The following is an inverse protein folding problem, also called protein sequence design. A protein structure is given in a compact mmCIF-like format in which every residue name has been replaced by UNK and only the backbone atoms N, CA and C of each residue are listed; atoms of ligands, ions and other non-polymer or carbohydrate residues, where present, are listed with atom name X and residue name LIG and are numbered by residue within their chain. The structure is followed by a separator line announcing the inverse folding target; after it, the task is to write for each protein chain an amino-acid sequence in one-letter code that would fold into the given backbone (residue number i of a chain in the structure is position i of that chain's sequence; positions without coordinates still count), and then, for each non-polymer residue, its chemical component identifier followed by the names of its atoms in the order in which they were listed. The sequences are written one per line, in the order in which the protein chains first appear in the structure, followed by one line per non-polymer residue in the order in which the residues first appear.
data_IF_933860952397
#
_entry.id   IF_933860952397
#
_cell.length_a   1.000
_cell.length_b   1.000
_cell.length_c   1.000
_cell.angle_alpha   90.00
_cell.angle_beta   90.00
_cell.angle_gamma   90.00
#
_symmetry.space_group_name_H-M   'P 1'
#
loop_
_entity.id
_entity.type
_entity.pdbx_description
1 polymer ?
#
# COMPACT_ATOMS: atom_id res chain seq x y z
N UNK A 1 23.16 -13.96 12.20
CA UNK A 1 22.19 -14.61 11.54
C UNK A 1 20.68 -14.16 12.09
N UNK A 2 20.31 -13.09 11.78
CA UNK A 2 18.59 -13.24 11.30
C UNK A 2 18.54 -11.40 10.90
N UNK A 3 18.98 -11.81 9.53
CA UNK A 3 18.16 -10.18 8.53
C UNK A 3 16.44 -10.83 8.58
N UNK A 4 15.86 -9.93 9.64
CA UNK A 4 14.50 -10.15 9.68
C UNK A 4 14.12 -8.24 8.72
N UNK A 5 14.06 -8.32 7.66
CA UNK A 5 13.30 -7.73 6.57
C UNK A 5 11.62 -8.01 6.93
N UNK A 6 11.19 -7.39 8.08
CA UNK A 6 10.11 -6.87 8.64
C UNK A 6 9.57 -6.60 7.09
N UNK A 7 8.03 -7.28 6.72
CA UNK A 7 7.12 -6.82 5.70
C UNK A 7 6.04 -6.25 6.40
N UNK A 8 5.75 -5.38 6.39
CA UNK A 8 4.17 -4.75 6.78
C UNK A 8 3.27 -4.60 5.67
N UNK A 9 2.51 -5.16 5.08
CA UNK A 9 1.11 -4.79 4.46
C UNK A 9 -0.08 -4.20 4.88
N UNK A 10 -0.27 -2.51 4.43
CA UNK A 10 -1.75 -2.11 4.52
C UNK A 10 -2.79 -2.77 3.94
N UNK A 11 -3.89 -3.53 4.74
CA UNK A 11 -5.07 -3.30 4.04
C UNK A 11 -6.24 -2.30 4.55
N UNK A 12 -7.10 -2.15 4.25
CA UNK A 12 -8.19 -1.32 4.10
C UNK A 12 -9.63 -2.71 4.27
N UNK A 13 -9.51 -2.09 5.45
CA UNK A 13 -11.16 -3.62 6.01
C UNK A 13 -12.29 -2.69 5.75
N UNK A 14 -13.32 -3.51 4.73
CA UNK A 14 -14.44 -3.52 4.38
C UNK A 14 -15.25 -3.46 5.60
N UNK A 15 -15.12 -3.74 7.04
CA UNK A 15 -16.11 -4.11 8.20
C UNK A 15 -15.90 -2.66 9.03
N UNK A 16 -16.09 -1.26 8.09
CA UNK A 16 -16.64 -0.25 8.75
C UNK A 16 -17.48 -0.12 9.48
N UNK A 17 -19.15 -1.35 8.71
CA UNK A 17 -20.12 -0.87 9.67
C UNK A 17 -20.32 -1.62 11.17
N UNK A 18 -19.71 -2.30 11.52
CA UNK A 18 -19.99 -2.74 12.82
C UNK A 18 -19.47 -3.36 14.00
N UNK A 19 -18.29 -2.18 13.83
CA UNK A 19 -17.40 -2.05 14.84
C UNK A 19 -17.41 -0.15 16.25
N UNK A 20 -18.52 -0.43 16.87
CA UNK A 20 -18.47 0.89 17.44
C UNK A 20 -17.35 0.91 18.39
N UNK A 21 -16.40 0.42 18.55
CA UNK A 21 -15.33 0.82 19.44
C UNK A 21 -13.81 1.23 18.39
N UNK A 22 -14.01 2.54 18.08
CA UNK A 22 -12.39 2.85 17.68
C UNK A 22 -12.27 4.37 18.78
N UNK A 23 -10.63 4.02 19.17
CA UNK A 23 -9.68 4.93 19.63
C UNK A 23 -9.74 5.74 18.24
N UNK A 24 -10.61 7.16 18.32
CA UNK A 24 -10.42 8.13 17.16
C UNK A 24 -9.05 8.38 16.45
N UNK A 25 -7.89 8.25 17.03
CA UNK A 25 -6.66 9.00 17.21
C UNK A 25 -5.92 8.39 15.87
N UNK A 26 -6.38 7.01 15.81
CA UNK A 26 -5.61 6.48 14.76
C UNK A 26 -6.00 5.90 13.78
N UNK A 27 -5.05 6.10 12.09
CA UNK A 27 -5.23 5.70 10.78
C UNK A 27 -5.78 4.18 10.58
N UNK A 28 -6.80 4.03 10.50
CA UNK A 28 -6.98 2.07 10.28
C UNK A 28 -6.64 1.52 9.35
N UNK A 29 -4.78 1.07 9.63
CA UNK A 29 -4.32 0.55 8.83
C UNK A 29 -4.60 -1.28 9.19
N UNK A 30 -4.52 -1.44 8.91
CA UNK A 30 -4.36 -3.42 9.02
C UNK A 30 -2.85 -3.63 8.48
N UNK A 31 -1.96 -3.85 9.22
CA UNK A 31 -1.00 -4.32 9.55
C UNK A 31 -0.54 -6.32 9.60
N UNK A 32 -0.40 -6.69 8.32
CA UNK A 32 0.51 -7.95 8.43
C UNK A 32 2.01 -8.05 8.15
N UNK A 33 2.33 -8.59 9.42
CA UNK A 33 3.96 -8.73 9.27
C UNK A 33 3.89 -10.33 8.59
N UNK A 34 4.74 -10.13 7.56
CA UNK A 34 5.53 -11.47 6.75
C UNK A 34 7.10 -11.47 6.81
N UNK A 35 6.89 -12.39 7.28
CA UNK A 35 8.67 -13.51 7.77
C UNK A 35 8.81 -14.49 6.79
N UNK A 36 9.50 -13.70 5.55
CA UNK A 36 10.06 -14.97 4.79
C UNK A 36 9.74 -14.81 3.34
N UNK A 37 10.32 -15.39 2.07
CA UNK A 37 9.88 -15.51 0.63
C UNK A 37 7.90 -14.75 0.57
N UNK A 38 7.68 -13.77 0.19
CA UNK A 38 6.61 -12.99 -0.28
C UNK A 38 6.00 -13.72 -0.91
N UNK A 39 4.83 -14.77 -1.05
CA UNK A 39 3.56 -15.35 -2.07
C UNK A 39 2.70 -14.46 -2.36
N UNK A 40 3.13 -13.61 -2.99
CA UNK A 40 2.30 -12.40 -3.99
C UNK A 40 2.04 -13.60 -4.54
N UNK A 41 -0.08 -13.20 -5.23
CA UNK A 41 -0.37 -14.09 -6.38
C UNK A 41 0.03 -13.52 -7.59
N UNK A 42 0.87 -14.12 -8.05
CA UNK A 42 0.98 -14.67 -9.79
C UNK A 42 -0.38 -14.30 -10.50
N UNK A 43 0.20 -13.31 -11.56
CA UNK A 43 -0.77 -12.60 -12.21
C UNK A 43 -1.59 -14.09 -13.23
N UNK A 44 -2.71 -14.17 -12.70
CA UNK A 44 -3.59 -15.44 -12.88
C UNK A 44 -4.04 -15.18 -13.84
N UNK A 45 -3.77 -16.02 -15.06
CA UNK A 45 -4.35 -15.80 -16.40
C UNK A 45 -6.08 -15.35 -15.95
N UNK A 46 -6.45 -14.76 -17.56
CA UNK A 46 -8.38 -14.09 -17.48
C UNK A 46 -8.54 -15.10 -17.82
N UNK A 47 -9.01 -16.40 -17.09
CA UNK A 47 -10.34 -17.00 -17.64
C UNK A 47 -11.50 -16.28 -18.04
N UNK A 48 -11.95 -15.85 -18.87
CA UNK A 48 -13.17 -15.26 -19.84
C UNK A 48 -14.38 -15.94 -18.62
N UNK A 49 -15.00 -14.89 -17.61
CA UNK A 49 -16.32 -15.19 -17.20
C UNK A 49 -17.24 -14.72 -17.53
N UNK A 50 -18.03 -14.99 -17.56
CA UNK A 50 -19.85 -14.40 -17.68
C UNK A 50 -19.84 -13.90 -16.62
N UNK A 51 -20.53 -12.49 -16.72
CA UNK A 51 -20.88 -11.23 -15.87
C UNK A 51 -20.61 -10.05 -15.60
N UNK A 52 -20.89 -8.85 -15.38
CA UNK A 52 -21.00 -7.71 -14.74
C UNK A 52 -19.51 -7.74 -14.04
N UNK A 53 -19.54 -8.00 -13.31
CA UNK A 53 -18.23 -8.20 -12.73
C UNK A 53 -17.47 -9.88 -12.50
N UNK A 54 -16.31 -9.57 -12.01
CA UNK A 54 -15.66 -11.15 -11.49
C UNK A 54 -15.91 -10.71 -9.90
N UNK A 55 -16.35 -12.25 -9.16
CA UNK A 55 -16.15 -12.31 -8.25
C UNK A 55 -15.12 -12.23 -7.34
N UNK A 56 -14.24 -12.51 -8.49
CA UNK A 56 -12.57 -12.47 -7.42
C UNK A 56 -11.71 -11.16 -7.69
N UNK A 57 -12.69 -9.76 -8.24
CA UNK A 57 -12.12 -8.43 -7.96
C UNK A 57 -11.92 -7.67 -7.23
N UNK A 58 -13.06 -8.15 -6.00
CA UNK A 58 -12.52 -6.91 -4.93
C UNK A 58 -11.85 -8.08 -3.64
N UNK A 59 -12.32 -9.24 -3.82
CA UNK A 59 -10.73 -9.92 -3.19
C UNK A 59 -9.41 -9.72 -3.46
N UNK A 60 -9.16 -9.17 -4.88
CA UNK A 60 -7.75 -8.81 -4.91
C UNK A 60 -6.88 -7.77 -4.20
N UNK A 61 -7.89 -7.20 -4.20
CA UNK A 61 -7.41 -5.67 -3.71
C UNK A 61 -7.54 -5.83 -1.50
N UNK A 62 -8.55 -6.79 -0.86
CA UNK A 62 -8.65 -7.41 0.13
C UNK A 62 -7.65 -7.97 0.68
N UNK A 63 -6.95 -9.07 -0.57
CA UNK A 63 -6.96 -10.43 0.35
C UNK A 63 -5.44 -10.57 -0.51
N UNK A 64 -4.83 -9.73 -1.38
CA UNK A 64 -4.29 -10.29 -2.49
C UNK A 64 -2.96 -9.40 -2.78
N UNK A 65 -3.20 -8.25 -3.20
CA UNK A 65 -2.25 -6.71 -3.18
C UNK A 65 -2.35 -6.26 -2.69
N UNK A 66 -0.89 -5.80 -1.90
CA UNK A 66 -0.91 -4.88 -0.87
C UNK A 66 -0.86 -3.40 -1.06
N UNK A 67 -1.75 -2.56 -1.12
CA UNK A 67 -1.57 -0.99 -0.86
C UNK A 67 0.15 -0.15 -0.91
N UNK A 68 0.57 -1.27 0.44
CA UNK A 68 2.15 -0.82 0.84
C UNK A 68 2.81 -1.85 0.96
N UNK A 69 4.07 -1.81 1.10
CA UNK A 69 4.79 -2.54 1.47
C UNK A 69 6.14 -1.84 2.22
N UNK A 70 6.29 -1.97 3.29
CA UNK A 70 7.24 -1.61 3.76
C UNK A 70 8.47 -2.72 3.61
N UNK A 71 9.65 -1.51 3.92
CA UNK A 71 11.21 -3.24 3.96
C UNK A 71 11.60 -2.16 5.11
N UNK A 72 11.87 -3.11 6.66
CA UNK A 72 12.95 -2.70 7.49
C UNK A 72 14.49 -3.20 7.26
N UNK A 73 15.44 -1.86 7.26
CA UNK A 73 16.56 -2.46 7.19
C UNK A 73 17.46 -2.06 8.35
N UNK A 74 18.40 -2.88 8.93
CA UNK A 74 19.64 -2.28 10.06
C UNK A 74 20.38 -1.45 9.14
N UNK A 75 20.56 -0.32 9.16
CA UNK A 75 21.48 0.24 8.54
C UNK A 75 22.06 1.71 9.02
N UNK A 76 23.08 1.73 9.39
CA UNK A 76 23.61 2.81 9.58
C UNK A 76 24.22 3.92 8.86
N UNK A 77 24.12 4.97 8.57
CA UNK A 77 24.75 5.65 7.51
C UNK A 77 26.31 5.89 7.22
N UNK A 78 27.52 5.40 8.16
CA UNK A 78 28.68 5.48 8.81
C UNK A 78 28.94 3.80 8.50
N UNK A 79 28.11 2.88 8.28
CA UNK A 79 28.45 1.40 8.12
C UNK A 79 29.62 1.03 7.28
N UNK A 80 30.68 0.62 7.98
CA UNK A 80 32.16 0.53 6.96
C UNK A 80 31.29 -0.69 5.77
N UNK A 81 30.79 -1.51 5.69
CA UNK A 81 30.10 -2.25 4.24
C UNK A 81 28.87 -0.93 3.73
N UNK A 82 28.91 0.12 3.93
CA UNK A 82 28.14 0.50 3.18
C UNK A 82 27.39 0.09 1.67
N UNK A 83 28.66 -0.16 0.80
CA UNK A 83 28.21 -0.80 -0.65
C UNK A 83 27.70 -2.09 -0.68
N UNK A 84 28.12 -3.22 0.37
CA UNK A 84 27.47 -4.09 0.59
C UNK A 84 26.13 -4.04 0.43
N UNK A 85 25.34 -3.68 1.85
CA UNK A 85 24.35 -3.20 2.35
C UNK A 85 23.28 -2.23 1.19
N UNK A 86 23.96 -1.41 0.66
CA UNK A 86 23.02 -0.67 -0.19
C UNK A 86 22.97 -1.55 -1.61
N UNK A 87 23.76 -2.42 -1.74
CA UNK A 87 23.54 -3.47 -3.14
C UNK A 87 22.37 -4.53 -2.47
N UNK A 88 22.75 -4.71 -1.60
CA UNK A 88 21.23 -6.04 -0.62
C UNK A 88 20.34 -4.50 -0.55
N UNK A 89 19.65 -3.85 -0.26
CA UNK A 89 18.82 -2.84 -0.28
C UNK A 89 17.97 -3.14 -1.78
N UNK A 90 19.14 -2.08 -2.27
CA UNK A 90 18.47 -2.29 -3.74
C UNK A 90 18.03 -4.02 -4.82
N UNK A 91 18.69 -5.31 -4.29
CA UNK A 91 18.24 -6.52 -4.56
C UNK A 91 16.89 -6.69 -3.75
N UNK A 92 17.08 -6.55 -2.79
CA UNK A 92 15.22 -6.65 -1.85
C UNK A 92 14.54 -5.35 -2.69
N UNK A 93 14.51 -4.65 -2.96
CA UNK A 93 13.39 -3.56 -3.35
C UNK A 93 13.53 -4.14 -4.42
N UNK A 94 14.25 -4.75 -5.78
CA UNK A 94 13.90 -5.26 -6.95
C UNK A 94 13.20 -6.23 -6.67
N UNK A 95 13.52 -7.12 -5.87
CA UNK A 95 12.89 -8.13 -5.67
C UNK A 95 11.51 -8.32 -5.50
N UNK A 96 11.05 -7.36 -4.59
CA UNK A 96 9.79 -7.10 -3.74
C UNK A 96 9.33 -6.33 -5.05
N UNK A 97 9.64 -5.56 -5.80
CA UNK A 97 8.70 -5.10 -7.29
C UNK A 97 8.42 -6.10 -8.17
N UNK A 98 9.42 -7.50 -8.36
CA UNK A 98 8.82 -8.22 -8.84
C UNK A 98 8.18 -9.24 -8.92
N UNK A 99 7.32 -9.59 -7.70
CA UNK A 99 7.06 -10.22 -6.86
C UNK A 99 5.76 -9.34 -6.53
N UNK A 100 5.64 -7.97 -6.10
CA UNK A 100 4.41 -7.57 -6.07
C UNK A 100 3.76 -6.91 -7.40
N UNK A 101 4.22 -6.72 -8.56
CA UNK A 101 4.03 -6.15 -9.50
C UNK A 101 3.85 -4.87 -9.26
N UNK A 102 4.01 -4.14 -10.36
CA UNK A 102 4.48 -2.67 -10.35
C UNK A 102 2.88 -1.39 -9.83
N UNK A 103 2.26 -2.93 -8.87
CA UNK A 103 1.01 -1.95 -8.23
C UNK A 103 1.01 -1.53 -7.07
N UNK A 104 1.80 -2.26 -6.51
CA UNK A 104 2.17 -2.02 -4.93
C UNK A 104 2.92 -1.07 -5.27
N UNK A 105 3.13 0.28 -3.66
CA UNK A 105 3.68 1.08 -3.13
C UNK A 105 5.30 0.53 -2.36
N UNK A 106 6.17 0.44 -2.33
CA UNK A 106 7.03 0.66 -1.94
C UNK A 106 7.78 1.32 -1.02
N UNK A 107 7.99 1.37 0.58
CA UNK A 107 8.61 2.34 1.46
C UNK A 107 10.00 1.44 2.47
N UNK A 108 10.73 2.38 2.47
CA UNK A 108 11.84 1.72 3.54
C UNK A 108 12.08 2.48 4.74
N UNK A 109 12.49 1.51 5.42
CA UNK A 109 12.54 2.24 7.02
C UNK A 109 13.59 1.76 7.47
N UNK A 110 15.16 2.46 7.50
CA UNK A 110 16.17 2.55 8.42
C UNK A 110 16.29 2.36 9.92
N UNK A 111 16.52 1.33 10.43
CA UNK A 111 16.70 1.12 11.76
C UNK A 111 18.05 1.59 11.98
N UNK A 112 18.40 2.32 13.00
CA UNK A 112 19.50 3.61 13.18
C UNK A 112 20.27 2.83 14.63
N UNK A 113 21.11 1.68 14.95
CA UNK A 113 21.70 1.76 16.11
C UNK A 113 22.38 3.01 16.86
N UNK A 114 22.71 3.38 15.81
CA UNK A 114 23.02 5.17 17.00
C UNK A 114 22.49 6.10 17.19
N UNK A 115 22.77 6.88 18.32
CA UNK A 115 21.70 7.72 18.47
C UNK A 115 22.41 9.02 17.64
N UNK A 116 21.05 9.67 16.92
CA UNK A 116 21.49 10.46 15.54
C UNK A 116 21.41 11.54 16.40
N UNK A 117 23.23 12.16 16.05
CA UNK A 117 23.21 14.00 16.41
C UNK A 117 22.27 14.82 16.60
N UNK A 118 22.41 15.00 17.53
CA UNK A 118 20.60 16.33 17.96
C UNK A 118 20.99 17.60 17.71
N UNK A 119 22.06 17.99 16.36
CA UNK A 119 22.43 19.30 16.15
C UNK A 119 22.91 19.07 14.53
N UNK A 120 22.20 19.43 13.75
CA UNK A 120 23.02 19.37 12.13
C UNK A 120 22.77 18.50 10.99
N UNK A 121 22.28 19.20 9.92
CA UNK A 121 22.36 18.17 8.96
C UNK A 121 23.57 17.74 8.22
N UNK A 122 23.40 16.53 8.96
CA UNK A 122 24.57 15.27 8.27
C UNK A 122 24.94 15.41 6.92
N UNK A 123 25.70 16.19 6.28
CA UNK A 123 26.13 16.36 4.72
C UNK A 123 26.11 14.42 4.84
N UNK A 124 26.52 13.77 5.34
CA UNK A 124 26.65 12.19 4.86
C UNK A 124 25.38 11.78 5.16
N UNK A 125 24.56 11.36 6.06
CA UNK A 125 23.25 11.09 6.05
C UNK A 125 22.77 11.74 4.91
N UNK A 126 22.53 13.15 4.16
CA UNK A 126 21.66 13.35 3.38
C UNK A 126 22.25 12.97 1.54
N UNK A 127 23.66 12.84 1.81
CA UNK A 127 24.46 11.96 0.34
C UNK A 127 23.85 10.88 0.21
N UNK A 128 24.00 9.67 1.58
CA UNK A 128 23.57 8.24 1.61
C UNK A 128 21.74 8.17 1.10
N UNK A 129 21.31 8.87 1.70
CA UNK A 129 19.91 8.96 1.56
C UNK A 129 19.34 8.99 0.38
N UNK A 130 20.25 10.01 -0.08
CA UNK A 130 19.64 10.72 -1.72
C UNK A 130 19.94 9.17 -2.74
N UNK A 131 21.67 8.69 -2.21
CA UNK A 131 21.95 7.39 -3.30
C UNK A 131 21.10 6.28 -2.76
N UNK A 132 20.36 6.08 -2.14
CA UNK A 132 19.58 4.93 -1.38
C UNK A 132 18.32 5.20 -2.20
N UNK A 133 18.08 6.34 -2.16
CA UNK A 133 16.57 6.60 -2.74
C UNK A 133 16.45 6.49 -4.77
N UNK A 134 18.01 6.62 -5.21
CA UNK A 134 18.22 6.06 -6.51
C UNK A 134 18.12 4.72 -6.84
N UNK A 135 18.98 4.43 -6.18
CA UNK A 135 18.99 3.32 -6.74
C UNK A 135 17.48 2.02 -6.18
N UNK A 136 17.20 2.21 -5.22
CA UNK A 136 16.20 2.10 -4.71
C UNK A 136 14.80 2.09 -5.40
N UNK A 137 15.05 3.29 -6.62
CA UNK A 137 13.93 3.73 -6.91
C UNK A 137 12.52 4.43 -6.28
N UNK A 138 13.03 4.91 -4.65
CA UNK A 138 12.30 5.60 -4.01
C UNK A 138 12.39 7.15 -4.32
N UNK A 139 10.96 7.76 -3.39
CA UNK A 139 10.71 9.07 -3.40
C UNK A 139 11.22 9.14 -1.83
N UNK A 140 11.82 10.35 -1.63
CA UNK A 140 12.19 10.93 -0.07
C UNK A 140 10.94 10.46 0.40
N UNK A 141 9.54 10.73 0.75
CA UNK A 141 8.51 10.29 1.02
C UNK A 141 8.28 8.78 1.38
N UNK A 142 9.26 8.13 0.79
CA UNK A 142 9.33 6.76 1.13
C UNK A 142 10.13 5.77 1.24
N UNK A 143 11.27 6.99 2.61
CA UNK A 143 12.56 6.55 3.02
C UNK A 143 12.44 7.02 4.65
N UNK A 144 12.53 6.35 5.25
CA UNK A 144 12.57 6.65 6.90
C UNK A 144 13.52 6.22 7.80
N UNK A 145 13.50 6.91 8.57
CA UNK A 145 14.38 6.73 9.59
C UNK A 145 14.50 6.77 11.13
N UNK A 146 14.43 5.75 11.52
CA UNK A 146 13.72 5.29 12.67
C UNK A 146 15.19 4.91 13.90
N UNK A 147 15.44 6.13 15.18
CA UNK A 147 16.68 5.49 15.90
C UNK A 147 15.96 4.73 17.18
N UNK A 148 16.77 3.30 17.11
CA UNK A 148 16.38 2.52 17.83
C UNK A 148 16.94 2.54 19.16
N UNK A 149 17.51 3.55 19.87
CA UNK A 149 17.81 4.07 20.67
C UNK A 149 17.05 4.95 21.84
N UNK A 150 16.12 4.66 22.26
CA UNK A 150 15.10 5.78 22.92
C UNK A 150 13.84 5.46 22.73
N UNK A 151 12.69 6.59 22.86
CA UNK A 151 11.39 6.64 22.94
C UNK A 151 11.12 6.58 21.51
N UNK A 152 10.98 5.26 21.47
CA UNK A 152 9.62 4.77 19.50
C UNK A 152 8.91 5.04 19.45
N UNK A 153 7.81 5.79 20.66
CA UNK A 153 6.08 6.09 20.60
C UNK A 153 5.77 7.23 19.54
N UNK A 154 6.86 8.24 19.78
CA UNK A 154 6.66 8.98 18.74
C UNK A 154 6.61 8.66 16.85
N UNK A 155 7.81 8.31 16.77
CA UNK A 155 7.97 7.16 15.48
C UNK A 155 7.43 6.63 15.14
N UNK A 156 6.87 5.82 15.97
CA UNK A 156 5.69 5.03 15.77
C UNK A 156 4.79 5.69 14.67
N UNK A 157 3.95 6.84 15.30
CA UNK A 157 3.04 7.84 15.15
C UNK A 157 3.07 8.08 13.74
N UNK A 158 4.57 8.75 13.99
CA UNK A 158 4.88 9.61 12.62
C UNK A 158 5.07 8.30 11.14
N UNK A 159 5.40 6.93 11.61
CA UNK A 159 5.21 6.19 10.33
C UNK A 159 3.99 5.34 10.17
N UNK A 160 2.97 5.60 11.43
CA UNK A 160 1.36 4.79 10.69
C UNK A 160 1.01 6.11 10.05
N UNK A 161 0.87 7.34 10.39
CA UNK A 161 0.58 8.36 9.56
C UNK A 161 1.35 8.67 7.61
N UNK A 162 2.73 8.60 8.19
CA UNK A 162 2.92 8.27 6.49
C UNK A 162 2.58 7.14 6.02
N UNK A 163 2.69 5.52 6.42
CA UNK A 163 2.42 4.79 5.78
C UNK A 163 0.98 4.70 5.52
N UNK A 164 -0.16 5.34 6.02
CA UNK A 164 -1.56 5.52 5.83
C UNK A 164 -1.22 6.49 4.56
N UNK A 165 -0.77 7.76 4.90
CA UNK A 165 -0.80 8.34 3.40
C UNK A 165 -0.42 7.84 1.81
N UNK A 166 0.67 7.19 1.89
CA UNK A 166 1.42 6.22 1.19
C UNK A 166 -0.14 4.98 0.09
N UNK A 167 -0.64 4.25 1.24
CA UNK A 167 -1.84 3.19 0.80
C UNK A 167 -2.71 4.56 0.60
N UNK A 168 -3.17 5.58 0.84
CA UNK A 168 -4.18 6.10 0.29
C UNK A 168 -3.42 6.77 -0.87
N UNK A 169 -2.29 7.23 -1.47
CA UNK A 169 -1.61 7.50 -2.63
C UNK A 169 -2.18 6.10 -3.64
N UNK A 170 -1.66 4.80 -3.17
CA UNK A 170 -2.10 3.58 -4.27
C UNK A 170 -3.51 3.78 -4.68
N UNK A 171 -4.06 3.59 -3.49
CA UNK A 171 -5.86 4.08 -4.36
C UNK A 171 -6.51 5.01 -4.66
N UNK A 172 -5.68 6.07 -4.98
CA UNK A 172 -5.84 7.05 -5.43
C UNK A 172 -5.50 7.03 -6.61
N UNK A 173 -4.43 6.62 -7.44
CA UNK A 173 -3.90 6.20 -8.32
C UNK A 173 -4.62 5.23 -9.23
N UNK A 174 -5.33 3.98 -8.16
CA UNK A 174 -6.24 3.30 -8.86
C UNK A 174 -7.26 4.13 -9.39
N UNK A 175 -7.89 4.88 -8.70
CA UNK A 175 -9.15 5.45 -8.85
C UNK A 175 -9.15 6.30 -10.20
N UNK A 176 -7.91 7.33 -10.30
CA UNK A 176 -7.23 7.83 -11.54
C UNK A 176 -7.94 6.84 -12.91
N UNK A 177 -7.04 5.45 -12.78
CA UNK A 177 -6.94 5.24 -14.00
C UNK A 177 -8.19 4.05 -14.38
N UNK A 178 -8.76 3.99 -13.17
CA UNK A 178 -10.40 3.54 -13.54
C UNK A 178 -11.28 4.61 -14.31
N UNK A 179 -11.08 5.86 -13.53
CA UNK A 179 -12.14 6.62 -14.29
C UNK A 179 -11.12 7.49 -15.67
N UNK A 180 -10.56 6.85 -15.81
CA UNK A 180 -9.62 7.58 -17.48
C UNK A 180 -9.68 6.58 -18.87
N UNK A 181 -10.69 5.36 -17.85
CA UNK A 181 -11.15 4.44 -19.18
C UNK A 181 -12.01 4.71 -20.07
N UNK A 182 -11.94 5.51 -21.44
CA UNK A 182 -13.62 5.46 -21.94
C UNK A 182 -14.27 4.05 -22.49
N UNK A 183 -15.84 4.21 -22.14
CA UNK A 183 -16.76 3.27 -22.06
C UNK A 183 -17.42 3.67 -23.06
N UNK A 184 -17.80 2.67 -24.63
CA UNK A 184 -18.79 2.90 -25.25
C UNK A 184 -20.21 3.42 -24.72
N UNK A 185 -21.04 4.61 -25.03
CA UNK A 185 -21.93 4.17 -25.13
C UNK A 185 -22.91 3.72 -24.58
N UNK A 186 -23.03 2.69 -25.79
CA UNK A 186 -24.19 1.46 -25.97
C UNK A 186 -23.84 0.53 -24.92
N UNK A 187 -22.98 0.52 -23.40
CA UNK A 187 -22.81 -0.67 -22.72
C UNK A 187 -23.11 0.01 -21.14
N UNK A 188 -24.17 -0.42 -20.64
CA UNK A 188 -24.71 -0.05 -19.57
C UNK A 188 -24.12 -0.50 -18.73
N UNK A 189 -23.71 -2.03 -19.11
CA UNK A 189 -22.93 -2.76 -17.84
C UNK A 189 -21.63 -2.87 -17.41
N UNK A 190 -21.06 -2.11 -18.79
CA UNK A 190 -19.53 -1.72 -18.50
C UNK A 190 -19.27 -0.31 -17.57
N UNK A 191 -20.49 0.72 -17.60
CA UNK A 191 -20.53 2.09 -16.99
C UNK A 191 -20.74 1.49 -15.75
N UNK A 192 -21.51 0.40 -14.91
CA UNK A 192 -21.86 0.37 -14.13
C UNK A 192 -20.97 -0.61 -12.88
N UNK A 193 -20.54 -1.61 -14.12
CA UNK A 193 -18.71 -2.18 -13.57
C UNK A 193 -17.73 -1.18 -12.84
N UNK A 194 -17.29 -0.08 -13.54
CA UNK A 194 -16.82 1.36 -13.87
C UNK A 194 -17.01 1.49 -12.26
N UNK A 195 -18.90 2.09 -12.35
CA UNK A 195 -18.91 2.94 -10.78
C UNK A 195 -18.79 1.80 -9.63
N UNK A 196 -19.08 0.69 -9.71
CA UNK A 196 -18.97 -0.05 -8.77
C UNK A 196 -17.61 0.00 -8.22
N UNK A 197 -16.75 -0.67 -9.26
CA UNK A 197 -14.88 -0.48 -8.92
C UNK A 197 -14.61 1.22 -8.27
N UNK A 198 -15.00 2.23 -8.65
CA UNK A 198 -14.87 3.25 -7.94
C UNK A 198 -15.66 3.58 -6.98
N UNK A 199 -16.39 2.89 -6.78
CA UNK A 199 -17.31 2.95 -4.92
C UNK A 199 -16.33 2.17 -3.88
N UNK A 200 -16.15 0.99 -4.63
CA UNK A 200 -15.40 -0.20 -3.27
C UNK A 200 -13.73 0.64 -3.33
N UNK A 201 -13.08 0.89 -4.07
CA UNK A 201 -12.03 1.76 -3.81
C UNK A 201 -12.20 2.76 -3.30
N UNK A 202 -13.00 3.84 -3.34
CA UNK A 202 -13.28 4.95 -2.45
C UNK A 202 -13.41 4.34 -1.19
N UNK A 203 -14.03 3.37 -1.08
CA UNK A 203 -14.67 2.81 0.48
C UNK A 203 -13.48 2.40 1.16
N UNK A 204 -12.46 1.45 0.73
CA UNK A 204 -11.12 0.99 0.91
C UNK A 204 -10.06 2.33 1.06
N UNK A 205 -10.07 3.30 0.57
CA UNK A 205 -9.82 4.75 1.07
C UNK A 205 -10.63 5.35 2.11
N UNK A 206 -11.72 4.73 2.76
CA UNK A 206 -12.20 5.35 3.31
C UNK A 206 -12.82 7.06 3.15
N UNK A 207 -12.86 7.25 2.22
CA UNK A 207 -13.82 8.28 1.49
C UNK A 207 -15.40 8.11 1.51
N UNK A 208 -15.59 7.32 2.82
CA UNK A 208 -17.64 7.20 2.21
C UNK A 208 -17.96 7.85 1.53
N UNK A 209 -18.36 9.50 1.95
CA UNK A 209 -18.61 10.12 1.22
C UNK A 209 -18.90 10.16 -0.26
N UNK A 210 -17.30 10.01 -0.72
CA UNK A 210 -17.06 9.76 -2.14
C UNK A 210 -17.99 8.62 -2.71
N UNK A 211 -17.31 7.18 -1.84
CA UNK A 211 -17.92 6.37 -2.24
C UNK A 211 -19.66 6.21 -2.28
N UNK A 212 -20.37 6.52 -1.53
CA UNK A 212 -21.73 6.21 -1.63
C UNK A 212 -22.31 7.74 -2.67
N UNK A 213 -21.55 8.56 -2.94
CA UNK A 213 -22.01 9.22 -3.86
C UNK A 213 -21.87 8.43 -5.77
N UNK A 214 -20.67 7.61 -5.74
CA UNK A 214 -20.64 6.69 -7.05
C UNK A 214 -21.72 5.56 -7.15
N UNK A 215 -22.08 4.97 -6.03
CA UNK A 215 -23.49 4.60 -6.11
C UNK A 215 -24.58 4.52 -5.80
N UNK A 216 -24.51 5.70 -6.24
CA UNK A 216 -25.78 6.97 -6.18
C UNK A 216 -25.88 7.21 -7.71
N UNK A 217 -25.22 7.68 -8.34
CA UNK A 217 -24.42 8.00 -9.22
C UNK A 217 -25.45 7.63 -10.64
N UNK A 218 -26.08 6.20 -10.37
CA UNK A 218 -26.81 5.68 -11.43
C UNK A 218 -27.70 4.58 -10.90
N UNK A 219 -28.54 4.55 -9.57
CA UNK A 219 -28.94 3.60 -8.96
C UNK A 219 -28.45 1.77 -8.68
N UNK A 220 -27.02 2.14 -8.25
CA UNK A 220 -26.87 1.16 -8.60
C UNK A 220 -26.78 -0.32 -7.42
N UNK A 221 -27.79 0.39 -6.70
CA UNK A 221 -28.40 -0.15 -5.55
C UNK A 221 -29.26 -1.07 -5.93
N UNK A 222 -30.19 -1.20 -6.95
CA UNK A 222 -30.92 -2.48 -8.23
C UNK A 222 -30.00 -3.69 -8.07
N UNK A 223 -28.23 -3.11 -8.56
CA UNK A 223 -27.14 -4.05 -8.89
C UNK A 223 -26.67 -5.24 -7.71
N UNK A 224 -27.35 -4.44 -6.64
CA UNK A 224 -26.55 -5.53 -5.41
C UNK A 224 -27.69 -6.32 -5.32
N UNK A 225 -29.04 -6.21 -5.81
CA UNK A 225 -29.50 -7.71 -5.34
C UNK A 225 -29.30 -8.54 -6.55
N UNK A 226 -28.66 -7.69 -7.88
CA UNK A 226 -28.84 -8.67 -9.35
C UNK A 226 -27.30 -9.20 -9.02
N UNK A 227 -26.52 -8.65 -8.23
CA UNK A 227 -24.88 -9.70 -8.48
C UNK A 227 -25.04 -10.98 -7.35
N UNK A 228 -25.81 -10.78 -6.22
CA UNK A 228 -26.39 -11.64 -5.68
C UNK A 228 -27.61 -12.56 -5.68
N UNK A 229 -27.50 -13.05 -6.60
CA UNK A 229 -28.52 -13.81 -6.93
C UNK A 229 -28.03 -15.32 -7.13
N UNK A 230 -27.84 -16.35 -6.73
CA UNK A 230 -27.72 -17.54 -6.79
C UNK A 230 -28.31 -18.20 -8.08
N UNK A 231 -27.19 -18.80 -8.78
CA UNK A 231 -28.24 -19.66 -9.78
C UNK A 231 -28.46 -21.27 -9.00
#
# INVERSE_FOLDING_TARGET
LLHLSVIYFLRARLYCLYSRVRTPDRPPLNLRLVTGELDLPQKSEKKGGKGILRRDWPLKYIERVPALIVLFLDLDWDHSSWLEKKTEAESKCASLRASAGQASRIAVVLLQQRSVPTSGDDPLATERAHELCQICHLTPRQLFVVPMLGDLTGYVSKLESAFHELAQGFYQQKLKTIRARSIPNNSPALVVRQLFKLAFLSELRQDTHTAYRWVVKKNCLDLHYSLYKPD
#
